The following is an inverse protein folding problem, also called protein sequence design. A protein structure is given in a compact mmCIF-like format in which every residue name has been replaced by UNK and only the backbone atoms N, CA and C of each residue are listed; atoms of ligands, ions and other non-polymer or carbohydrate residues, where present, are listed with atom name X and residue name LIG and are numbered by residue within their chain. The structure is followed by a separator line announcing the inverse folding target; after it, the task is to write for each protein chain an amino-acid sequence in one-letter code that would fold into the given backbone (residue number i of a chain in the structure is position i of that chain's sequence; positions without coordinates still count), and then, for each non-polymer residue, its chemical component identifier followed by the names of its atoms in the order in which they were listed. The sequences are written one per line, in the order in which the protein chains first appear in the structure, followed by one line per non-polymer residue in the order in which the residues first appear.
data_IF_074253262666
#
_entry.id   IF_074253262666
#
_cell.length_a   1.000
_cell.length_b   1.000
_cell.length_c   1.000
_cell.angle_alpha   90.00
_cell.angle_beta   90.00
_cell.angle_gamma   90.00
#
_symmetry.space_group_name_H-M   'P 1'
#
loop_
_entity.id
_entity.type
_entity.pdbx_description
1 polymer ?
#
# COMPACT_ATOMS: atom_id res chain seq x y z
N UNK A 1 14.18 4.95 20.79
CA UNK A 1 14.68 5.79 19.24
C UNK A 1 13.15 5.70 18.51
N UNK A 2 11.97 6.42 18.01
CA UNK A 2 11.02 5.51 17.60
C UNK A 2 11.60 6.33 16.16
N UNK A 3 12.24 5.27 15.00
CA UNK A 3 12.25 5.82 13.62
C UNK A 3 11.12 6.59 13.32
N UNK A 4 11.28 7.65 12.90
CA UNK A 4 10.56 8.76 12.08
C UNK A 4 10.34 7.73 10.67
N UNK A 5 9.00 7.80 10.66
CA UNK A 5 8.79 7.14 9.00
C UNK A 5 8.39 8.86 8.24
N UNK A 6 9.04 8.88 7.45
CA UNK A 6 8.98 9.90 6.04
C UNK A 6 8.29 9.12 5.07
N UNK A 7 7.84 9.79 4.03
CA UNK A 7 7.88 9.34 2.89
C UNK A 7 8.68 9.57 1.83
N UNK A 8 9.19 7.92 1.37
CA UNK A 8 10.21 7.75 0.48
C UNK A 8 9.84 8.78 -0.88
N UNK A 9 10.90 9.57 -0.76
CA UNK A 9 11.10 10.20 -2.09
C UNK A 9 11.75 10.07 -2.86
N UNK A 10 12.08 9.79 -3.96
CA UNK A 10 12.39 9.25 -5.05
C UNK A 10 11.96 9.87 -6.66
N UNK A 11 12.15 9.95 -7.57
CA UNK A 11 12.12 10.06 -9.11
C UNK A 11 10.56 9.64 -9.63
N UNK A 12 9.89 8.79 -8.86
CA UNK A 12 9.10 8.13 -8.99
C UNK A 12 7.43 8.96 -8.37
N UNK A 13 7.90 9.75 -7.14
CA UNK A 13 7.18 10.85 -6.35
C UNK A 13 7.21 12.02 -7.11
N UNK A 14 8.57 12.49 -8.01
CA UNK A 14 8.99 13.29 -8.51
C UNK A 14 7.91 13.89 -9.54
N UNK A 15 8.05 12.45 -10.69
CA UNK A 15 6.83 12.77 -11.79
C UNK A 15 5.37 12.44 -11.52
N UNK A 16 5.32 12.16 -9.99
CA UNK A 16 3.98 12.59 -9.70
C UNK A 16 3.55 13.84 -8.82
N UNK A 17 4.10 14.82 -9.26
CA UNK A 17 3.48 16.05 -8.53
C UNK A 17 4.11 16.42 -7.42
N UNK A 18 5.31 15.69 -6.93
CA UNK A 18 5.35 15.22 -5.57
C UNK A 18 5.11 15.40 -4.36
N UNK A 19 3.63 15.17 -4.50
CA UNK A 19 2.54 14.82 -3.55
C UNK A 19 2.49 13.10 -3.09
N UNK A 20 2.37 12.66 -1.41
CA UNK A 20 2.17 11.77 -0.53
C UNK A 20 1.37 11.94 0.20
N UNK A 21 0.58 10.51 0.37
CA UNK A 21 -0.10 10.49 1.52
C UNK A 21 0.24 9.06 1.63
N UNK A 22 -0.01 9.02 3.21
CA UNK A 22 -0.04 7.41 3.83
C UNK A 22 -1.82 6.94 3.69
N UNK A 23 -1.84 6.25 3.34
CA UNK A 23 -2.88 4.91 3.38
C UNK A 23 -2.76 3.96 4.34
N UNK A 24 -3.91 3.46 5.11
CA UNK A 24 -3.88 2.81 5.76
C UNK A 24 -5.24 1.60 4.98
N UNK A 25 -4.64 0.14 3.86
CA UNK A 25 -5.30 -0.16 3.15
C UNK A 25 -6.41 -1.60 3.78
N UNK A 26 -7.76 -1.84 3.79
CA UNK A 26 -8.21 -2.85 4.25
C UNK A 26 -8.99 -3.74 3.11
N UNK A 27 -9.62 -5.03 3.33
CA UNK A 27 -10.09 -5.62 2.78
C UNK A 27 -11.61 -5.47 2.86
N UNK A 28 -11.90 -5.03 1.53
CA UNK A 28 -13.27 -4.43 1.35
C UNK A 28 -14.46 -5.24 1.42
N UNK A 29 -13.95 -6.47 1.72
CA UNK A 29 -14.73 -8.10 2.35
C UNK A 29 -15.33 -8.17 3.87
N UNK A 30 -14.08 -7.81 4.49
CA UNK A 30 -14.22 -7.85 6.13
C UNK A 30 -14.04 -6.86 6.59
N UNK A 31 -12.95 -5.78 5.94
CA UNK A 31 -12.65 -4.71 7.03
C UNK A 31 -11.87 -4.88 7.28
N UNK A 32 -10.81 -6.14 7.38
CA UNK A 32 -9.49 -6.82 7.71
C UNK A 32 -8.13 -5.71 7.22
N UNK A 33 -7.39 -4.81 8.26
CA UNK A 33 -6.05 -4.55 7.65
C UNK A 33 -5.16 -5.32 6.90
N UNK A 34 -4.85 -4.39 5.67
CA UNK A 34 -4.11 -5.62 4.85
C UNK A 34 -3.18 -4.63 4.77
N UNK A 35 -2.59 -3.03 4.69
CA UNK A 35 -1.62 -2.77 4.35
C UNK A 35 -1.46 -1.28 4.94
N UNK A 36 0.16 -0.74 5.36
CA UNK A 36 0.55 0.69 5.02
C UNK A 36 0.81 1.04 4.10
N UNK A 37 0.67 1.86 3.09
CA UNK A 37 0.98 2.48 1.87
C UNK A 37 1.09 3.95 1.54
N UNK A 38 2.45 4.07 1.46
CA UNK A 38 2.78 5.61 0.08
C UNK A 38 1.69 5.61 -0.35
N UNK A 39 0.72 6.24 -0.88
CA UNK A 39 0.30 6.69 -2.28
C UNK A 39 0.87 8.24 -2.89
N UNK A 40 1.38 7.74 -4.24
CA UNK A 40 2.10 8.86 -4.94
C UNK A 40 0.99 9.51 -5.77
N UNK A 41 0.70 10.91 -5.45
CA UNK A 41 -0.05 11.69 -6.92
C UNK A 41 -1.46 11.45 -6.57
N UNK A 42 -1.93 12.03 -7.79
CA UNK A 42 -3.90 12.17 -7.35
C UNK A 42 -4.55 10.50 -8.06
N UNK A 43 -5.77 10.60 -8.08
CA UNK A 43 -6.64 9.40 -8.35
C UNK A 43 -6.89 8.47 -7.88
N UNK A 44 -7.11 7.32 -8.47
CA UNK A 44 -8.05 5.54 -7.91
C UNK A 44 -6.33 5.01 -7.43
N UNK A 45 -6.70 4.05 -6.40
CA UNK A 45 -5.60 2.95 -6.02
C UNK A 45 -5.56 1.87 -6.93
N UNK A 46 -4.72 1.92 -8.38
CA UNK A 46 -5.35 0.64 -9.50
C UNK A 46 -4.22 0.05 -9.00
N UNK A 47 -3.03 0.20 -8.42
CA UNK A 47 -1.44 -0.85 -8.26
C UNK A 47 -1.13 -0.15 -6.66
N UNK A 48 -0.48 -1.34 -6.28
CA UNK A 48 -0.01 -1.48 -5.25
C UNK A 48 1.72 -1.40 -5.19
N UNK A 49 2.36 -0.23 -5.52
CA UNK A 49 4.07 -0.88 -5.96
C UNK A 49 4.94 -1.39 -4.62
N UNK A 50 5.57 -2.45 -4.50
CA UNK A 50 6.13 -3.20 -3.33
C UNK A 50 6.95 -2.43 -2.60
N UNK A 51 7.86 -1.42 -3.13
CA UNK A 51 8.61 -0.65 -2.52
C UNK A 51 7.96 0.74 -1.66
N UNK A 52 6.46 0.88 -1.85
CA UNK A 52 5.81 1.55 -1.03
C UNK A 52 5.12 0.79 0.21
N UNK A 53 4.94 0.14 0.13
CA UNK A 53 4.37 -1.06 1.30
C UNK A 53 4.97 -1.10 2.23
N UNK A 54 4.69 -0.19 3.87
CA UNK A 54 5.20 0.03 5.03
C UNK A 54 5.18 -1.20 5.62
N UNK A 55 4.18 -1.65 5.91
CA UNK A 55 4.25 -3.23 6.42
C UNK A 55 2.39 -3.81 5.46
N UNK A 56 2.44 -4.99 5.99
CA UNK A 56 3.43 -5.80 6.45
C UNK A 56 4.53 -5.83 5.44
N UNK A 57 5.71 -5.98 6.29
CA UNK A 57 7.32 -6.22 5.42
C UNK A 57 6.92 -8.09 4.75
N UNK A 58 7.45 -7.77 3.09
CA UNK A 58 7.86 -9.39 3.02
C UNK A 58 6.40 -10.16 2.15
N UNK A 59 5.67 -9.05 2.03
CA UNK A 59 4.42 -9.75 0.79
C UNK A 59 5.37 -9.89 -0.58
N UNK A 60 5.44 -10.89 -0.68
CA UNK A 60 6.14 -11.52 -1.97
C UNK A 60 5.46 -12.82 -2.91
N UNK A 61 4.60 -13.03 -2.36
CA UNK A 61 3.55 -13.79 -3.12
C UNK A 61 3.16 -13.13 -4.43
N UNK A 62 2.88 -14.27 -5.06
CA UNK A 62 2.16 -13.95 -6.61
C UNK A 62 0.80 -13.23 -6.18
N UNK A 63 0.38 -13.98 -5.75
CA UNK A 63 -1.53 -13.25 -4.98
C UNK A 63 -1.15 -12.63 -4.25
N UNK A 64 -2.16 -11.24 -3.92
CA UNK A 64 -2.10 -10.36 -2.74
C UNK A 64 -3.17 -11.00 -2.49
N UNK A 65 -3.47 -11.72 -1.01
CA UNK A 65 -4.96 -11.97 -0.34
C UNK A 65 -5.09 -11.55 0.82
N UNK A 66 -5.84 -11.50 1.28
CA UNK A 66 -6.61 -11.20 2.65
C UNK A 66 -6.25 -12.28 3.26
N UNK A 67 -5.11 -12.41 4.47
CA UNK A 67 -5.56 -13.23 5.54
C UNK A 67 -5.91 -13.94 6.40
N UNK A 68 -7.49 -13.04 6.67
CA UNK A 68 -8.62 -13.06 7.28
C UNK A 68 -9.51 -13.61 6.54
N UNK A 69 -9.96 -13.33 5.31
CA UNK A 69 -11.65 -13.97 4.35
C UNK A 69 -10.38 -14.67 3.56
N UNK A 70 -9.39 -14.74 3.20
CA UNK A 70 -8.98 -15.93 1.98
C UNK A 70 -9.71 -14.47 0.67
N UNK A 71 -9.76 -13.60 0.65
CA UNK A 71 -10.08 -12.91 -0.45
C UNK A 71 -9.02 -12.58 -1.60
N UNK A 72 -8.89 -12.72 -2.43
CA UNK A 72 -7.58 -12.67 -3.60
C UNK A 72 -7.94 -10.86 -4.30
N UNK A 73 -7.04 -10.03 -3.63
CA UNK A 73 -7.27 -8.62 -4.06
C UNK A 73 -6.56 -8.20 -4.93
N UNK A 74 -5.58 -8.73 -5.45
CA UNK A 74 -4.60 -8.48 -6.73
C UNK A 74 -3.77 -9.44 -7.01
N UNK A 75 -2.93 -9.32 -8.22
CA UNK A 75 -2.26 -10.26 -8.46
C UNK A 75 -0.23 -9.37 -8.91
N UNK A 76 0.58 -10.38 -8.86
CA UNK A 76 1.65 -9.20 -8.67
C UNK A 76 2.04 -9.63 -10.16
N UNK A 77 2.33 -8.10 -10.59
CA UNK A 77 3.30 -8.22 -12.17
C UNK A 77 4.20 -7.27 -12.19
N UNK A 78 4.76 -6.88 -13.02
CA UNK A 78 6.07 -5.85 -13.17
C UNK A 78 5.09 -4.76 -14.28
N UNK A 79 5.23 -3.50 -13.64
CA UNK A 79 4.61 -2.40 -14.41
C UNK A 79 5.74 -1.80 -15.10
N UNK A 80 5.31 -2.34 -16.72
CA UNK A 80 6.66 -2.00 -17.78
C UNK A 80 6.96 -0.70 -18.28
N UNK A 81 5.96 0.39 -17.62
CA UNK A 81 6.65 2.16 -17.77
C UNK A 81 7.50 2.51 -17.14
N UNK A 82 7.67 1.59 -15.99
CA UNK A 82 8.44 1.97 -14.75
C UNK A 82 9.57 0.64 -14.32
N UNK A 83 9.33 -0.35 -15.00
CA UNK A 83 9.79 -1.63 -14.68
C UNK A 83 9.77 -1.98 -13.35
N UNK A 84 8.40 -1.82 -12.76
CA UNK A 84 9.04 -1.59 -11.22
C UNK A 84 7.64 -2.54 -11.14
N UNK A 85 7.81 -3.65 -9.55
CA UNK A 85 7.02 -4.64 -9.55
C UNK A 85 5.70 -4.11 -8.46
N UNK A 86 4.80 -4.59 -9.10
CA UNK A 86 3.76 -4.23 -8.19
C UNK A 86 2.34 -5.55 -8.25
N UNK A 87 1.42 -5.19 -7.30
CA UNK A 87 0.11 -5.82 -7.51
C UNK A 87 -0.94 -4.80 -8.44
N UNK A 88 -1.49 -5.99 -9.00
CA UNK A 88 -2.61 -4.89 -10.03
C UNK A 88 -3.86 -5.22 -9.58
N UNK A 89 -4.59 -4.56 -8.52
CA UNK A 89 -5.15 -4.22 -8.07
C UNK A 89 -6.72 -4.49 -8.05
N UNK A 90 -7.87 -5.51 -8.28
CA UNK A 90 -9.09 -6.05 -8.65
C UNK A 90 -10.21 -5.06 -7.85
N UNK A 91 -10.93 -4.00 -9.30
CA UNK A 91 -12.06 -3.46 -8.65
C UNK A 91 -12.29 -3.39 -7.59
N UNK A 92 -12.72 -2.53 -6.51
CA UNK A 92 -13.55 -2.87 -5.43
C UNK A 92 -13.00 -3.83 -4.36
N UNK A 93 -11.66 -4.16 -4.29
CA UNK A 93 -11.20 -5.64 -3.47
C UNK A 93 -10.67 -4.65 -2.26
N UNK A 94 -10.30 -3.55 -2.54
CA UNK A 94 -9.67 -2.88 -0.73
C UNK A 94 -10.47 -1.01 -0.68
N UNK A 95 -10.47 -1.17 0.19
CA UNK A 95 -10.81 0.21 0.54
C UNK A 95 -9.25 0.77 1.65
N UNK A 96 -9.99 2.35 1.17
CA UNK A 96 -8.60 2.98 2.14
C UNK A 96 -8.97 4.23 2.82
N UNK A 97 -8.26 4.14 3.88
CA UNK A 97 -8.58 5.84 4.72
C UNK A 97 -7.23 6.24 4.59
N UNK A 98 -7.19 7.52 4.56
CA UNK A 98 -6.13 8.63 4.75
C UNK A 98 -5.48 8.47 6.30
N UNK A 99 -4.29 8.39 6.69
CA UNK A 99 -3.68 8.44 7.92
C UNK A 99 -2.48 9.73 8.37
N UNK A 100 -2.44 10.32 9.12
CA UNK A 100 -1.50 10.82 9.44
C UNK A 100 -0.56 10.48 9.96
N UNK A 101 0.91 10.74 9.47
CA UNK A 101 2.17 10.30 10.27
C UNK A 101 2.14 9.65 11.59
N UNK A 102 2.01 10.54 12.53
CA UNK A 102 2.04 10.44 14.03
C UNK A 102 1.58 9.03 14.37
N UNK A 103 0.00 8.77 13.44
CA UNK A 103 -0.77 7.23 13.84
C UNK A 103 -0.02 6.01 12.99
N UNK A 104 0.99 6.07 11.75
CA UNK A 104 1.47 5.08 11.87
C UNK A 104 2.44 4.01 12.44
N UNK A 105 3.15 4.44 13.46
CA UNK A 105 3.70 3.52 14.50
C UNK A 105 2.33 2.73 15.43
N UNK A 106 2.02 3.74 15.63
CA UNK A 106 0.28 3.01 16.32
C UNK A 106 -0.19 1.55 15.89
N UNK A 107 -0.75 2.53 14.31
CA UNK A 107 -1.55 1.10 13.76
C UNK A 107 -0.67 0.00 12.85
N UNK A 108 0.78 -0.13 12.93
CA UNK A 108 2.01 -0.95 12.79
C UNK A 108 2.22 -1.81 13.93
N UNK A 109 1.87 -1.41 15.14
CA UNK A 109 2.09 -2.22 15.92
C UNK A 109 0.48 -3.22 16.05
N UNK A 110 -0.54 -2.61 16.35
CA UNK A 110 -2.08 -2.80 16.80
C UNK A 110 -2.61 -3.81 15.44
N UNK A 111 -2.20 -3.80 13.86
CA UNK A 111 -3.24 -4.06 12.85
C UNK A 111 -2.09 -5.07 12.22
N UNK A 112 -0.62 -5.29 12.48
CA UNK A 112 0.05 -6.31 11.12
C UNK A 112 1.09 -6.88 11.96
#
# INVERSE_FOLDING_TARGET
MSKIISFKSDKFKKHREGQSRWLLLHCEKCANPIALYQKDGPGMLKRLYMDRIIAPKGLSNKNFICKNCNTLLGIQYVYEKENRLAYRLFAGAIGKTIIKTENLVEIKKTSF
#
